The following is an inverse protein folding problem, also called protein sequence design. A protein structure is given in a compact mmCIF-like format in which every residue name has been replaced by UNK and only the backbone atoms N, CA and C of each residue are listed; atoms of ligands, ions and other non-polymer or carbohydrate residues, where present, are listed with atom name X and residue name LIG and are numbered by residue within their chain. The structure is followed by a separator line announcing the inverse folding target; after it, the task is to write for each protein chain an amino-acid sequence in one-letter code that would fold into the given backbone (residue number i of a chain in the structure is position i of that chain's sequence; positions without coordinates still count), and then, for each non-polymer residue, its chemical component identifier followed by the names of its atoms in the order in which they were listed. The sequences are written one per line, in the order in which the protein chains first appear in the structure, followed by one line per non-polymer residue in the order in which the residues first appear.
data_IF_319651455650
#
_entry.id   IF_319651455650
#
_cell.length_a   1.000
_cell.length_b   1.000
_cell.length_c   1.000
_cell.angle_alpha   90.00
_cell.angle_beta   90.00
_cell.angle_gamma   90.00
#
_symmetry.space_group_name_H-M   'P 1'
#
loop_
_entity.id
_entity.type
_entity.pdbx_description
1 polymer ?
#
# COMPACT_ATOMS: atom_id res chain seq x y z
N UNK A 1 -12.08 29.32 15.51
CA UNK A 1 -11.63 29.05 14.74
C UNK A 1 -10.52 28.27 14.45
N UNK A 2 -9.38 28.89 15.06
CA UNK A 2 -7.99 28.52 15.28
C UNK A 2 -7.58 26.67 15.15
N UNK A 3 -8.51 26.14 15.96
CA UNK A 3 -8.83 24.49 16.18
C UNK A 3 -8.68 23.80 14.77
N UNK A 4 -9.75 24.66 14.27
CA UNK A 4 -9.82 23.42 12.21
C UNK A 4 -8.70 24.08 12.07
N UNK A 5 -8.39 24.99 11.70
CA UNK A 5 -7.50 25.14 10.68
C UNK A 5 -6.21 24.02 10.76
N UNK A 6 -5.93 24.22 12.31
CA UNK A 6 -4.95 22.95 12.42
C UNK A 6 -4.76 21.74 12.07
N UNK A 7 -5.94 21.55 12.15
CA UNK A 7 -7.14 19.95 11.84
C UNK A 7 -6.53 19.69 10.28
N UNK A 8 -7.38 20.84 9.56
CA UNK A 8 -7.08 20.74 7.95
C UNK A 8 -5.80 20.65 7.33
N UNK A 9 -4.60 21.53 8.15
CA UNK A 9 -3.54 21.82 7.67
C UNK A 9 -2.93 20.59 8.07
N UNK A 10 -2.61 19.74 9.14
CA UNK A 10 -2.35 18.50 9.50
C UNK A 10 -3.14 17.70 8.58
N UNK A 11 -4.25 17.11 8.39
CA UNK A 11 -4.79 16.40 7.23
C UNK A 11 -3.70 16.51 5.61
N UNK A 12 -3.74 18.03 5.46
CA UNK A 12 -2.85 18.09 4.30
C UNK A 12 -1.40 17.61 4.12
N UNK A 13 -1.32 17.90 5.35
CA UNK A 13 0.19 17.35 5.24
C UNK A 13 0.41 15.82 5.35
N UNK A 14 -0.47 15.33 5.88
CA UNK A 14 -0.22 13.59 6.52
C UNK A 14 -0.72 13.09 4.67
N UNK A 15 -1.61 13.70 4.20
CA UNK A 15 -1.95 13.04 2.25
C UNK A 15 -0.82 13.47 1.84
N UNK A 16 -0.08 14.44 1.69
CA UNK A 16 1.28 14.63 1.14
C UNK A 16 2.30 13.58 1.15
N UNK A 17 2.21 13.65 2.42
CA UNK A 17 3.60 12.72 3.09
C UNK A 17 2.95 11.00 2.47
N UNK A 18 1.72 10.42 2.89
CA UNK A 18 1.27 9.49 1.90
C UNK A 18 1.66 9.18 0.82
N UNK A 19 1.57 10.58 0.20
CA UNK A 19 1.58 10.53 -1.50
C UNK A 19 2.83 10.64 -1.59
N UNK A 20 3.71 11.19 -1.32
CA UNK A 20 5.46 11.14 -1.36
C UNK A 20 5.92 9.87 -1.07
N UNK A 21 5.38 8.93 -0.18
CA UNK A 21 5.97 7.26 -0.26
C UNK A 21 5.80 6.90 -1.56
N UNK A 22 4.19 6.81 -2.24
CA UNK A 22 4.34 6.24 -3.42
C UNK A 22 4.93 6.36 -4.33
N UNK A 23 5.25 8.16 -5.08
CA UNK A 23 5.80 8.63 -5.59
C UNK A 23 7.35 8.48 -5.79
N UNK A 24 7.86 9.07 -4.63
CA UNK A 24 9.18 8.84 -4.83
C UNK A 24 9.83 7.86 -3.72
N UNK A 25 9.85 6.92 -4.10
CA UNK A 25 10.56 5.41 -3.33
C UNK A 25 10.54 5.15 -4.75
N UNK A 26 12.04 4.73 -4.88
CA UNK A 26 12.48 3.80 -6.12
C UNK A 26 12.49 2.39 -5.57
N UNK A 27 12.12 2.20 -4.57
CA UNK A 27 12.20 0.23 -3.81
C UNK A 27 11.24 0.25 -3.40
N UNK A 28 10.98 -1.45 -2.69
CA UNK A 28 9.63 -1.41 -2.48
C UNK A 28 10.46 -1.19 -0.68
N UNK A 29 11.78 -1.87 -0.47
CA UNK A 29 12.14 -1.06 0.89
C UNK A 29 11.78 -0.04 1.52
N UNK A 30 12.61 1.02 0.24
CA UNK A 30 12.41 1.97 0.88
C UNK A 30 11.27 2.67 1.43
N UNK A 31 10.35 2.43 0.20
CA UNK A 31 8.85 2.54 0.36
C UNK A 31 8.18 2.56 1.57
N UNK A 32 8.62 0.73 2.44
CA UNK A 32 8.55 0.44 3.61
C UNK A 32 9.11 1.12 4.88
N UNK A 33 10.18 0.99 4.45
CA UNK A 33 10.94 2.06 5.35
C UNK A 33 10.09 3.53 5.97
N UNK A 34 10.03 4.69 4.75
CA UNK A 34 9.57 5.61 4.89
C UNK A 34 7.68 5.17 5.74
N UNK A 35 6.77 4.58 5.51
CA UNK A 35 5.70 4.01 5.47
C UNK A 35 5.80 3.96 7.67
N UNK A 36 6.74 2.95 8.10
CA UNK A 36 7.47 2.63 9.04
C UNK A 36 7.53 3.97 9.75
N UNK A 37 8.26 5.07 8.85
CA UNK A 37 9.16 6.07 9.74
C UNK A 37 7.70 6.80 9.99
N UNK A 38 6.79 7.07 9.21
CA UNK A 38 5.70 7.95 9.49
C UNK A 38 4.62 6.97 10.29
N UNK A 39 4.50 6.16 10.86
CA UNK A 39 4.18 5.49 12.10
C UNK A 39 4.51 6.18 13.04
N UNK A 40 6.27 5.84 13.35
CA UNK A 40 7.29 6.05 14.92
C UNK A 40 7.10 7.42 14.66
N UNK A 41 6.73 8.35 13.85
CA UNK A 41 6.89 10.04 14.17
C UNK A 41 4.89 10.28 15.24
N UNK A 42 4.63 9.15 15.52
CA UNK A 42 3.18 9.60 16.25
C UNK A 42 1.85 10.27 15.68
N UNK A 43 2.06 10.27 14.52
CA UNK A 43 0.40 10.61 13.88
C UNK A 43 -0.81 10.61 14.33
N UNK A 44 -0.60 9.06 14.55
CA UNK A 44 -2.12 8.06 15.09
C UNK A 44 -2.25 8.87 16.76
N UNK A 45 -1.55 9.78 17.18
CA UNK A 45 -1.46 10.17 18.57
C UNK A 45 -1.89 11.80 18.87
N UNK A 46 -1.90 12.12 17.46
CA UNK A 46 -2.50 13.75 17.21
C UNK A 46 -3.32 14.11 17.22
N UNK A 47 -4.49 12.72 16.63
CA UNK A 47 -6.00 13.11 16.31
C UNK A 47 -6.55 11.56 16.13
N UNK A 48 -7.44 11.60 16.79
CA UNK A 48 -8.32 10.30 16.59
C UNK A 48 -8.66 10.06 15.05
N UNK A 49 -8.87 10.89 13.76
CA UNK A 49 -9.32 10.60 12.63
C UNK A 49 -7.50 10.20 12.07
N UNK A 50 -6.55 11.09 12.69
CA UNK A 50 -5.34 10.15 11.82
C UNK A 50 -4.79 9.01 12.76
N UNK A 51 -5.63 8.53 13.72
CA UNK A 51 -5.36 7.27 14.03
C UNK A 51 -6.12 6.24 13.23
N UNK A 52 -7.11 6.38 12.18
CA UNK A 52 -7.91 5.77 11.49
C UNK A 52 -7.11 5.21 10.31
N UNK A 53 -6.65 6.91 9.74
CA UNK A 53 -5.73 6.71 8.46
C UNK A 53 -4.18 5.57 8.76
N UNK A 54 -3.79 6.00 9.72
CA UNK A 54 -2.53 5.32 9.96
C UNK A 54 -2.68 4.12 9.94
N UNK A 55 -3.33 3.75 10.55
CA UNK A 55 -3.88 2.15 10.97
C UNK A 55 -4.29 1.52 9.93
N UNK A 56 -5.24 1.93 8.64
CA UNK A 56 -5.24 1.32 8.00
C UNK A 56 -3.72 1.10 6.62
N UNK A 57 -3.50 2.72 6.95
CA UNK A 57 -2.58 2.14 5.85
C UNK A 57 -0.89 1.18 6.55
N UNK A 58 -0.86 1.80 7.90
CA UNK A 58 -0.23 0.17 8.53
C UNK A 58 -0.67 -1.08 8.66
N UNK A 59 -1.83 -1.48 8.40
CA UNK A 59 -2.56 -2.77 8.64
C UNK A 59 -2.70 -3.42 7.45
N UNK A 60 -2.81 -2.72 6.43
CA UNK A 60 -2.87 -3.31 4.77
C UNK A 60 -1.88 -4.41 4.77
N UNK A 61 -2.55 -5.72 4.16
CA UNK A 61 -1.07 -7.12 4.12
C UNK A 61 -0.53 -6.61 3.31
N UNK A 62 1.41 -6.83 4.23
CA UNK A 62 2.25 -6.60 3.74
C UNK A 62 2.69 -5.45 2.58
N UNK A 63 3.86 -5.13 3.09
CA UNK A 63 4.50 -4.06 2.47
C UNK A 63 4.74 -4.22 0.66
N UNK A 64 5.01 -5.66 0.81
CA UNK A 64 5.07 -5.93 -0.66
C UNK A 64 4.04 -6.19 -1.75
N UNK A 65 2.85 -6.43 -0.71
CA UNK A 65 1.37 -5.76 -2.25
C UNK A 65 1.87 -5.06 -2.28
N UNK A 66 1.85 -3.46 -1.27
CA UNK A 66 1.28 -2.13 -1.39
C UNK A 66 2.11 -1.75 -2.50
N UNK A 67 3.52 -1.89 -2.86
CA UNK A 67 4.27 -1.66 -3.56
C UNK A 67 5.00 -2.56 -4.52
N UNK A 68 4.11 -3.39 -4.86
CA UNK A 68 4.45 -4.23 -5.53
C UNK A 68 5.03 -3.84 -7.37
N UNK A 69 4.02 -2.39 -7.87
CA UNK A 69 4.78 -2.24 -8.91
C UNK A 69 6.29 -1.69 -8.88
N UNK A 70 6.48 -1.28 -7.72
CA UNK A 70 8.13 -0.85 -7.20
C UNK A 70 9.06 -1.89 -8.33
N UNK A 71 8.58 -2.91 -7.79
CA UNK A 71 9.22 -4.60 -8.02
C UNK A 71 9.06 -5.21 -9.87
N UNK A 72 8.00 -4.83 -9.74
CA UNK A 72 7.14 -5.77 -11.35
C UNK A 72 6.07 -4.46 -11.94
N UNK A 73 6.63 -3.54 -13.07
CA UNK A 73 6.34 -2.60 -13.53
C UNK A 73 5.30 -3.02 -14.40
N UNK A 74 5.50 -4.07 -14.59
CA UNK A 74 4.10 -4.26 -15.28
C UNK A 74 2.63 -4.70 -14.42
N UNK A 75 3.03 -4.49 -13.03
CA UNK A 75 1.75 -4.26 -12.37
C UNK A 75 1.73 -3.19 -11.92
N UNK A 76 -0.28 -2.18 -12.47
CA UNK A 76 -0.21 -1.06 -12.45
C UNK A 76 -0.37 -0.74 -10.59
N UNK A 77 0.22 0.53 -10.43
CA UNK A 77 -0.10 1.01 -8.81
C UNK A 77 -1.85 0.75 -9.01
N UNK A 78 -2.29 0.75 -7.88
CA UNK A 78 -3.79 0.52 -7.09
C UNK A 78 -3.86 1.89 -6.76
N UNK A 79 -5.07 2.19 -7.83
CA UNK A 79 -5.96 3.38 -8.17
C UNK A 79 -5.35 4.03 -9.35
N UNK A 80 -4.19 3.73 -10.37
CA UNK A 80 -4.14 4.57 -11.56
C UNK A 80 -5.27 3.52 -12.00
N UNK A 81 -6.31 4.24 -12.75
CA UNK A 81 -7.33 3.53 -13.94
C UNK A 81 -6.72 4.36 -14.75
N UNK A 82 -5.91 3.32 -14.96
CA UNK A 82 -5.22 3.34 -16.67
C UNK A 82 -6.36 2.82 -17.57
N UNK A 83 -7.32 3.37 -18.17
CA UNK A 83 -8.32 2.74 -18.93
C UNK A 83 -8.12 1.33 -19.25
N UNK A 84 -8.99 0.45 -18.89
CA UNK A 84 -8.84 -1.00 -19.29
C UNK A 84 -9.08 -1.20 -21.03
N UNK A 85 -8.29 -1.23 -21.35
CA UNK A 85 -8.15 -1.94 -23.06
C UNK A 85 -7.64 -3.30 -22.91
N UNK A 86 -6.66 -3.78 -21.87
CA UNK A 86 -6.45 -5.09 -22.11
C UNK A 86 -6.52 -5.54 -20.56
N UNK A 87 -7.18 -5.26 -19.30
CA UNK A 87 -5.89 -5.63 -18.25
C UNK A 87 -7.28 -6.48 -16.80
N UNK A 88 -8.10 -7.77 -17.69
CA UNK A 88 -8.07 -8.97 -17.02
C UNK A 88 -7.71 -9.89 -17.15
N UNK A 89 -7.90 -10.52 -18.27
CA UNK A 89 -7.46 -11.94 -18.51
C UNK A 89 -6.20 -12.35 -17.68
N UNK A 90 -5.44 -11.61 -18.03
CA UNK A 90 -3.90 -12.32 -17.74
C UNK A 90 -3.26 -12.05 -16.07
N UNK A 91 -3.46 -11.18 -15.31
CA UNK A 91 -3.60 -10.45 -13.94
C UNK A 91 -4.21 -11.78 -13.19
N UNK A 92 -5.60 -12.23 -13.60
CA UNK A 92 -6.25 -13.34 -13.14
C UNK A 92 -5.88 -14.42 -13.34
N UNK A 93 -5.18 -14.86 -14.48
CA UNK A 93 -4.54 -16.22 -15.19
C UNK A 93 -3.40 -16.10 -14.08
N UNK A 94 -2.60 -15.31 -13.97
CA UNK A 94 -1.29 -15.07 -12.96
C UNK A 94 -1.69 -15.81 -11.58
N UNK A 95 -2.47 -15.14 -10.73
CA UNK A 95 -3.30 -15.36 -9.45
C UNK A 95 -3.77 -16.54 -9.76
N UNK A 96 -4.90 -17.32 -10.46
CA UNK A 96 -5.17 -18.58 -10.52
C UNK A 96 -4.23 -19.24 -10.63
N UNK A 97 -3.10 -19.11 -11.38
CA UNK A 97 -2.08 -20.40 -11.25
C UNK A 97 -0.69 -20.41 -9.98
N UNK A 98 -0.74 -19.32 -9.41
CA UNK A 98 -0.14 -18.86 -8.05
C UNK A 98 -0.92 -19.76 -7.22
N UNK A 99 -2.37 -19.53 -7.03
CA UNK A 99 -2.84 -20.31 -5.77
C UNK A 99 -3.37 -21.85 -6.23
N UNK A 100 -3.20 -22.09 -7.45
CA UNK A 100 -2.75 -23.53 -8.03
C UNK A 100 -1.19 -24.06 -7.29
N UNK A 101 -0.72 -23.51 -7.95
CA UNK A 101 1.23 -24.04 -7.66
C UNK A 101 0.60 -24.27 -5.85
N UNK A 102 0.25 -23.11 -5.26
CA UNK A 102 0.29 -23.26 -3.77
C UNK A 102 -0.62 -24.58 -3.10
N UNK A 103 -1.79 -24.94 -3.91
CA UNK A 103 -2.38 -25.73 -3.53
C UNK A 103 -1.71 -27.05 -3.83
N UNK A 104 -0.86 -27.53 -4.64
CA UNK A 104 -0.09 -28.81 -5.18
C UNK A 104 1.15 -28.90 -4.16
N UNK A 105 1.68 -27.80 -3.99
CA UNK A 105 2.75 -27.77 -3.23
C UNK A 105 2.09 -28.12 -1.54
N UNK A 106 1.05 -27.95 -1.10
CA UNK A 106 0.27 -27.91 0.11
C UNK A 106 0.20 -29.34 0.06
N UNK A 107 -0.05 -30.39 -0.87
CA UNK A 107 -0.97 -31.86 -1.00
C UNK A 107 0.19 -32.31 -1.01
N UNK A 108 1.66 -32.31 -1.77
CA UNK A 108 3.03 -32.58 -1.82
C UNK A 108 3.86 -33.31 -0.16
N UNK A 109 3.26 -32.01 0.67
CA UNK A 109 3.90 -31.89 2.06
C UNK A 109 2.86 -33.06 2.99
N UNK A 110 1.95 -33.03 2.70
CA UNK A 110 0.62 -34.19 3.53
C UNK A 110 0.34 -35.15 2.76
N UNK A 111 1.14 -36.33 2.45
CA UNK A 111 1.74 -37.55 2.04
C UNK A 111 2.95 -37.50 2.73
#
# INVERSE_FOLDING_TARGET
EFALENVLANVLVLKDRIRDIFENSSSQDEACEKKNKLYFEGWHKKNHHFKKIIKLFITVPTCEYMFTYLKEPDVPRSGNSVKPTTFVPDYVQKLQRLASYRRSLVSNLTQ
#
